data_IF_487315924387
#
_entry.id   IF_487315924387
#
_cell.length_a   1.000
_cell.length_b   1.000
_cell.length_c   1.000
_cell.angle_alpha   90.00
_cell.angle_beta   90.00
_cell.angle_gamma   90.00
#
_symmetry.space_group_name_H-M   'P 1'
#
loop_
_entity.id
_entity.type
_entity.pdbx_description
1 polymer ?
#
# COMPACT_ATOMS: atom_id res chain seq x y z
N UNK A 1 14.71 13.47 -1.22
CA UNK A 1 13.15 13.04 -1.11
C UNK A 1 13.85 12.88 -2.97
N UNK A 2 13.38 10.75 -3.70
CA UNK A 2 13.99 11.05 -4.93
C UNK A 2 13.47 9.77 -5.54
N UNK A 3 12.50 9.56 -6.47
CA UNK A 3 11.82 8.88 -7.61
C UNK A 3 12.76 7.95 -7.53
N UNK A 4 12.31 6.32 -6.69
CA UNK A 4 13.14 5.37 -6.96
C UNK A 4 13.93 4.69 -8.73
N UNK A 5 13.29 5.31 -9.32
CA UNK A 5 13.30 5.65 -10.96
C UNK A 5 14.30 6.46 -11.67
N UNK A 6 14.99 7.71 -10.42
CA UNK A 6 15.81 7.97 -10.58
C UNK A 6 17.36 8.26 -9.98
N UNK A 7 17.34 6.91 -9.31
CA UNK A 7 18.70 6.72 -8.39
C UNK A 7 19.54 6.72 -9.20
N UNK A 8 20.97 7.58 -9.38
CA UNK A 8 21.68 7.37 -10.09
C UNK A 8 22.98 6.58 -9.77
N UNK A 9 23.04 6.69 -8.09
CA UNK A 9 23.85 6.37 -6.96
C UNK A 9 24.81 4.45 -7.85
N UNK A 10 25.73 4.56 -7.15
CA UNK A 10 26.40 2.87 -7.31
C UNK A 10 25.74 1.98 -6.84
N UNK A 11 25.85 1.23 -7.15
CA UNK A 11 25.21 -0.44 -6.71
C UNK A 11 25.15 -0.61 -5.41
N UNK A 12 24.02 -0.81 -4.64
CA UNK A 12 24.53 -1.23 -3.09
C UNK A 12 24.59 -2.84 -2.63
N UNK A 13 25.16 -2.69 -1.62
CA UNK A 13 25.44 -4.42 -1.46
C UNK A 13 23.77 -4.75 -0.78
N UNK A 14 22.64 -3.80 0.14
CA UNK A 14 21.62 -4.29 0.37
C UNK A 14 20.72 -3.43 0.18
N UNK A 15 19.35 -3.83 0.04
CA UNK A 15 17.83 -2.63 -0.80
C UNK A 15 17.17 -3.21 0.40
N UNK A 16 16.49 -1.95 0.89
CA UNK A 16 15.05 -2.61 1.27
C UNK A 16 14.16 -1.47 0.97
N UNK A 17 13.17 -2.06 0.50
CA UNK A 17 11.78 -1.31 0.00
C UNK A 17 10.53 -1.96 0.73
N UNK A 18 9.75 -0.49 1.54
CA UNK A 18 8.94 -1.29 2.51
C UNK A 18 7.33 -0.59 2.14
N UNK A 19 6.44 -1.39 1.93
CA UNK A 19 4.90 -0.96 1.50
C UNK A 19 4.99 0.63 0.53
N UNK A 20 5.64 0.06 -0.26
CA UNK A 20 6.15 0.73 -1.54
C UNK A 20 5.44 0.26 -2.30
N UNK A 21 5.68 -1.03 -3.36
CA UNK A 21 5.49 -1.84 -4.48
C UNK A 21 3.62 -1.64 -4.73
N UNK A 22 3.05 -1.57 -3.48
CA UNK A 22 1.46 -1.70 -3.90
C UNK A 22 1.05 -0.44 -4.44
N UNK A 23 2.34 0.99 -4.06
CA UNK A 23 1.82 2.15 -5.20
C UNK A 23 2.21 2.24 -6.21
N UNK A 24 3.57 0.80 -6.73
CA UNK A 24 3.93 1.23 -7.94
C UNK A 24 2.92 0.87 -9.31
N UNK A 25 2.04 -0.21 -9.31
CA UNK A 25 0.79 -0.01 -10.45
C UNK A 25 1.83 -1.03 -11.23
N UNK A 26 0.80 -2.03 -11.80
CA UNK A 26 0.98 -3.50 -12.58
C UNK A 26 1.85 -2.94 -13.44
N UNK A 27 1.62 -1.79 -14.20
CA UNK A 27 2.14 -1.68 -15.73
C UNK A 27 3.67 -1.10 -15.14
N UNK A 28 4.43 -0.50 -13.96
CA UNK A 28 5.59 -0.47 -13.63
C UNK A 28 6.39 -1.43 -12.69
N UNK A 29 5.54 -2.61 -12.51
CA UNK A 29 6.19 -3.72 -12.05
C UNK A 29 7.20 -4.07 -12.58
N UNK A 30 7.39 -4.51 -14.16
CA UNK A 30 9.04 -4.76 -14.26
C UNK A 30 10.07 -4.09 -14.48
N UNK A 31 9.97 -2.79 -14.18
CA UNK A 31 10.82 -1.69 -14.08
C UNK A 31 11.35 -1.35 -12.29
N UNK A 32 10.09 -1.91 -11.63
CA UNK A 32 10.75 -1.91 -10.01
C UNK A 32 11.72 -2.81 -10.04
N UNK A 33 11.49 -3.71 -10.70
CA UNK A 33 12.25 -5.09 -10.26
C UNK A 33 13.49 -5.31 -11.06
N UNK A 34 13.90 -4.41 -12.17
CA UNK A 34 15.08 -4.29 -13.17
C UNK A 34 15.57 -2.93 -12.05
N UNK A 35 14.76 -2.15 -11.77
CA UNK A 35 16.04 -0.90 -10.85
C UNK A 35 16.41 -1.55 -9.76
N UNK A 36 15.71 -2.46 -9.05
CA UNK A 36 16.65 -3.62 -7.92
C UNK A 36 17.41 -4.31 -8.28
N UNK A 37 17.49 -4.80 -9.45
CA UNK A 37 18.67 -5.61 -10.06
C UNK A 37 19.88 -5.26 -10.11
N UNK A 38 19.54 -3.69 -10.85
CA UNK A 38 20.59 -2.89 -11.55
C UNK A 38 21.10 -2.27 -10.57
N UNK A 39 20.80 -1.85 -9.55
CA UNK A 39 20.96 -1.21 -8.17
C UNK A 39 21.75 -2.48 -7.06
N UNK A 40 21.65 -3.78 -7.48
CA UNK A 40 22.17 -4.60 -6.34
C UNK A 40 23.54 -4.49 -6.91
N UNK A 41 24.55 -4.69 -5.77
CA UNK A 41 25.77 -5.38 -6.46
C UNK A 41 25.95 -7.22 -6.76
N UNK A 42 26.59 -7.89 -7.03
CA UNK A 42 26.79 -8.78 -7.19
C UNK A 42 26.90 -9.75 -6.11
N UNK A 43 25.75 -10.37 -5.70
CA UNK A 43 25.76 -11.30 -4.26
C UNK A 43 24.60 -10.45 -3.28
N UNK A 44 24.54 -9.03 -3.83
CA UNK A 44 23.80 -8.05 -3.10
C UNK A 44 22.23 -8.99 -2.75
N UNK A 45 21.47 -8.02 -2.01
CA UNK A 45 20.47 -8.86 -1.56
C UNK A 45 19.50 -7.57 -1.21
N UNK A 46 17.83 -7.79 -1.89
CA UNK A 46 16.73 -7.03 -1.39
C UNK A 46 15.89 -7.45 -0.41
N UNK A 47 15.72 -6.47 0.46
CA UNK A 47 14.35 -7.08 1.54
C UNK A 47 12.87 -6.42 1.01
N UNK A 48 11.82 -6.61 0.54
CA UNK A 48 10.92 -6.24 -0.23
C UNK A 48 9.80 -6.55 1.00
N UNK A 49 9.22 -5.53 1.58
CA UNK A 49 7.60 -6.34 2.49
C UNK A 49 6.48 -5.33 1.43
N UNK A 50 5.59 -6.28 1.36
CA UNK A 50 4.24 -5.68 0.60
C UNK A 50 3.26 -6.03 1.02
N UNK A 51 2.02 -5.94 0.98
CA UNK A 51 1.13 -6.80 1.24
C UNK A 51 0.52 -7.40 0.04
N UNK A 52 0.14 -8.21 0.57
CA UNK A 52 -0.35 -9.42 -1.05
C UNK A 52 -1.71 -9.72 -0.58
N UNK A 53 -2.47 -9.98 -1.61
CA UNK A 53 -3.57 -11.36 -1.95
C UNK A 53 -3.42 -12.50 -2.38
N UNK A 54 -4.23 -13.42 -1.73
CA UNK A 54 -3.66 -14.60 -2.05
C UNK A 54 -3.99 -15.13 -3.47
N UNK A 55 -3.25 -15.58 -4.01
CA UNK A 55 -3.16 -16.20 -5.87
C UNK A 55 -4.87 -16.52 -6.16
N UNK A 56 -5.64 -17.53 -5.54
CA UNK A 56 -6.85 -17.34 -5.98
C UNK A 56 -7.98 -16.53 -5.74
N UNK A 57 -7.49 -15.60 -5.60
CA UNK A 57 -8.50 -13.85 -5.66
C UNK A 57 -7.95 -13.01 -6.41
N UNK A 58 -6.12 -13.27 -7.36
CA UNK A 58 -5.81 -12.00 -7.47
C UNK A 58 -6.29 -11.42 -8.93
N UNK A 59 -6.76 -12.55 -9.63
CA UNK A 59 -7.31 -11.98 -11.36
C UNK A 59 -8.53 -11.60 -11.16
N UNK A 60 -9.67 -11.67 -9.97
CA UNK A 60 -10.55 -11.08 -9.79
C UNK A 60 -10.60 -9.88 -9.36
N UNK A 61 -9.73 -9.90 -8.35
CA UNK A 61 -9.01 -8.21 -7.55
C UNK A 61 -8.71 -7.42 -8.47
N UNK A 62 -7.75 -8.06 -9.66
CA UNK A 62 -7.44 -7.09 -10.61
C UNK A 62 -8.34 -6.67 -11.97
N UNK A 63 -9.45 -7.45 -11.89
CA UNK A 63 -10.07 -7.46 -12.93
C UNK A 63 -11.54 -6.00 -12.48
N UNK A 64 -11.13 -6.12 -11.03
CA UNK A 64 -12.44 -5.33 -10.43
C UNK A 64 -11.92 -3.71 -9.66
N UNK A 65 -12.41 -3.03 -8.83
CA UNK A 65 -12.07 -2.12 -8.09
C UNK A 65 -12.43 -1.80 -7.14
N UNK A 66 -11.45 -2.28 -5.76
CA UNK A 66 -12.47 -2.06 -4.24
C UNK A 66 -12.20 -0.18 -3.79
N UNK A 67 -12.94 -0.56 -2.73
CA UNK A 67 -12.81 0.58 -1.85
C UNK A 67 -11.60 1.32 -1.34
N UNK A 68 -10.68 0.57 -1.05
CA UNK A 68 -9.12 0.99 -0.91
C UNK A 68 -8.48 1.47 -2.45
N UNK A 69 -8.61 0.70 -3.38
CA UNK A 69 -8.35 1.10 -4.69
C UNK A 69 -9.06 2.23 -5.45
N UNK A 70 -10.21 2.96 -4.80
CA UNK A 70 -10.57 3.89 -5.59
C UNK A 70 -10.40 5.29 -4.82
N UNK A 71 -10.77 4.93 -3.09
CA UNK A 71 -10.68 5.86 -2.39
C UNK A 71 -9.45 6.28 -1.33
N UNK A 72 -8.57 5.57 -0.85
CA UNK A 72 -7.44 5.44 0.06
C UNK A 72 -6.63 5.24 -0.91
N UNK A 73 -6.01 4.97 -1.98
CA UNK A 73 -4.64 4.39 -2.40
C UNK A 73 -5.14 3.94 -4.53
N UNK A 74 -5.36 5.49 -4.84
CA UNK A 74 -5.75 5.15 -6.27
C UNK A 74 -4.43 4.94 -7.24
N UNK A 75 -5.09 3.84 -7.64
CA UNK A 75 -4.08 3.47 -8.82
C UNK A 75 -2.97 2.24 -7.77
N UNK A 76 -3.17 1.95 -6.55
CA UNK A 76 -2.55 1.01 -6.21
C UNK A 76 -3.20 -0.31 -6.56
N UNK A 77 -2.16 -1.31 -6.92
CA UNK A 77 -2.31 -2.49 -6.88
C UNK A 77 -1.66 -3.71 -5.90
N UNK A 78 -2.51 -4.61 -5.34
CA UNK A 78 -1.40 -5.42 -4.12
C UNK A 78 -1.03 -6.63 -5.20
N UNK A 79 0.05 -7.20 -5.10
CA UNK A 79 0.64 -8.56 -5.90
C UNK A 79 -0.33 -9.65 -5.19
N UNK A 80 -0.26 -11.08 -6.13
CA UNK A 80 -0.11 -11.91 -5.33
C UNK A 80 1.23 -12.77 -4.56
N UNK A 81 1.19 -13.63 -4.15
CA UNK A 81 3.13 -14.51 -3.97
C UNK A 81 3.67 -14.73 -5.44
N UNK A 82 2.48 -15.39 -5.71
CA UNK A 82 3.32 -16.07 -7.19
C UNK A 82 3.42 -15.47 -8.28
N UNK A 83 2.48 -14.04 -8.75
CA UNK A 83 2.56 -13.02 -9.24
C UNK A 83 3.67 -12.40 -9.03
N UNK A 84 4.23 -11.74 -7.70
CA UNK A 84 5.00 -11.24 -7.48
C UNK A 84 6.86 -11.95 -7.60
N UNK A 85 6.63 -13.45 -7.65
CA UNK A 85 7.81 -14.06 -8.34
C UNK A 85 7.73 -13.98 -9.25
N UNK A 86 6.95 -14.18 -9.93
CA UNK A 86 7.18 -14.37 -11.21
C UNK A 86 7.62 -12.82 -12.40
N UNK A 87 7.47 -11.70 -11.11
CA UNK A 87 8.07 -10.74 -11.95
C UNK A 87 10.19 -10.42 -11.48
N UNK A 88 10.36 -10.90 -10.64
CA UNK A 88 11.96 -11.23 -9.58
C UNK A 88 12.30 -11.85 -10.72
N UNK A 89 11.82 -12.99 -11.10
CA UNK A 89 12.23 -14.20 -11.63
C UNK A 89 12.38 -13.60 -13.07
N UNK A 90 11.25 -12.99 -14.03
CA UNK A 90 11.46 -12.10 -15.16
C UNK A 90 12.47 -11.07 -15.15
N UNK A 91 12.79 -10.64 -14.30
CA UNK A 91 14.08 -9.60 -14.03
C UNK A 91 15.26 -10.44 -13.62
N UNK A 92 15.69 -11.64 -13.45
CA UNK A 92 16.80 -12.17 -13.35
C UNK A 92 17.31 -12.18 -11.77
N UNK A 93 15.70 -12.20 -10.83
CA UNK A 93 16.00 -11.95 -8.94
C UNK A 93 15.65 -13.46 -8.59
N UNK A 94 16.10 -14.14 -7.70
CA UNK A 94 15.76 -14.70 -6.98
C UNK A 94 15.21 -14.45 -5.85
N UNK A 95 14.04 -15.22 -5.40
CA UNK A 95 12.66 -14.75 -4.08
C UNK A 95 13.58 -16.19 -3.29
N UNK A 96 14.85 -15.76 -2.68
CA UNK A 96 15.45 -17.10 -1.82
C UNK A 96 14.89 -17.16 -0.44
N UNK A 97 13.35 -16.17 0.18
CA UNK A 97 13.24 -16.63 1.30
C UNK A 97 11.61 -15.63 1.31
N UNK A 98 10.62 -16.31 2.18
CA UNK A 98 9.23 -15.56 2.41
C UNK A 98 9.28 -15.70 4.14
N UNK A 99 8.36 -14.69 4.22
CA UNK A 99 8.00 -14.63 5.35
C UNK A 99 6.62 -13.62 5.39
N UNK A 100 5.42 -14.50 6.16
CA UNK A 100 3.75 -14.12 6.15
C UNK A 100 4.02 -13.51 7.23
N UNK A 101 3.69 -12.35 8.04
CA UNK A 101 3.29 -12.18 8.76
C UNK A 101 2.42 -11.10 9.25
N UNK A 102 1.44 -11.63 8.64
CA UNK A 102 -0.74 -10.86 9.34
C UNK A 102 -0.53 -11.05 9.84
N UNK A 103 -0.60 -11.82 10.98
CA UNK A 103 -1.13 -12.05 12.11
C UNK A 103 -0.83 -11.46 13.12
N UNK A 104 0.54 -10.57 12.92
CA UNK A 104 1.46 -9.61 13.36
C UNK A 104 0.74 -8.35 13.24
N UNK A 105 0.83 -7.96 11.63
CA UNK A 105 -0.16 -7.06 11.44
C UNK A 105 -1.11 -6.70 12.06
N UNK A 106 -1.99 -7.94 11.96
CA UNK A 106 -3.69 -7.57 12.32
C UNK A 106 -3.54 -7.03 13.76
N UNK A 107 -2.14 -7.65 14.97
CA UNK A 107 -2.20 -7.43 16.13
C UNK A 107 -1.90 -5.59 16.32
N UNK A 108 -1.18 -4.98 15.36
CA UNK A 108 -0.82 -3.93 15.12
C UNK A 108 -1.77 -3.17 15.08
N UNK A 109 -2.59 -3.28 13.83
CA UNK A 109 -3.56 -2.65 14.14
C UNK A 109 -4.72 -2.90 14.47
N UNK A 110 -4.97 -3.73 15.38
CA UNK A 110 -5.62 -3.30 16.65
C UNK A 110 -5.15 -2.93 17.46
N UNK A 111 -3.82 -2.33 17.90
CA UNK A 111 -3.21 -1.22 18.67
C UNK A 111 -3.65 -0.09 18.54
N UNK A 112 -3.36 0.41 17.12
CA UNK A 112 -3.74 1.30 16.29
C UNK A 112 -5.12 1.70 16.81
N UNK A 113 -5.86 0.73 16.21
CA UNK A 113 -7.44 1.24 16.81
C UNK A 113 -7.52 1.81 17.60
N UNK A 114 -7.15 0.54 19.16
CA UNK A 114 -7.11 1.57 20.46
C UNK A 114 -6.36 2.82 20.83
N UNK A 115 -5.36 2.73 20.40
CA UNK A 115 -4.75 4.18 20.39
C UNK A 115 -5.50 5.75 20.19
N UNK A 116 -6.12 5.32 18.41
CA UNK A 116 -6.93 6.19 17.25
C UNK A 116 -7.99 6.26 18.98
N UNK A 117 -8.92 5.89 19.06
CA UNK A 117 -10.23 5.22 19.79
C UNK A 117 -10.05 6.23 21.58
N UNK A 118 -8.80 6.23 21.90
CA UNK A 118 -8.49 7.03 22.80
C UNK A 118 -8.19 8.33 22.63
N UNK A 119 -7.58 8.96 21.52
CA UNK A 119 -7.37 10.09 20.86
C UNK A 119 -8.56 10.76 20.52
N UNK A 120 -9.92 10.36 20.28
CA UNK A 120 -10.97 10.64 19.47
C UNK A 120 -11.32 11.73 19.12
N UNK A 121 -11.62 12.22 20.35
CA UNK A 121 -11.56 13.99 20.91
C UNK A 121 -10.83 14.73 20.22
N UNK A 122 -9.32 14.73 20.05
CA UNK A 122 -8.34 14.95 19.51
C UNK A 122 -8.46 15.75 18.39
N UNK A 123 -8.50 14.15 17.68
CA UNK A 123 -8.69 13.85 15.92
C UNK A 123 -9.99 14.79 15.48
N UNK A 124 -11.05 14.44 16.29
CA UNK A 124 -12.23 15.28 16.06
C UNK A 124 -12.15 17.01 16.02
N UNK A 125 -11.29 17.30 16.38
CA UNK A 125 -10.69 19.07 17.02
C UNK A 125 -9.90 19.44 15.99
N UNK A 126 -9.12 18.68 14.84
CA UNK A 126 -8.41 18.68 13.90
C UNK A 126 -9.33 18.84 12.66
N UNK A 127 -10.22 18.58 12.56
CA UNK A 127 -11.06 18.38 11.67
C UNK A 127 -11.41 17.38 10.54
N UNK A 128 -10.32 16.43 10.71
CA UNK A 128 -10.21 15.47 10.04
C UNK A 128 -11.24 14.29 9.82
N UNK A 129 -12.34 14.26 10.79
CA UNK A 129 -12.78 12.71 11.24
C UNK A 129 -14.26 13.74 11.92
N UNK A 130 -15.70 13.29 11.19
CA UNK A 130 -16.85 13.88 12.03
C UNK A 130 -17.97 12.30 12.24
N UNK A 131 -18.95 12.92 13.16
CA UNK A 131 -19.59 11.47 13.29
C UNK A 131 -20.40 11.00 12.31
N UNK A 132 -20.98 11.95 11.00
CA UNK A 132 -21.17 11.16 9.84
C UNK A 132 -19.67 9.99 8.96
N UNK A 133 -18.74 10.56 8.92
CA UNK A 133 -18.02 9.66 8.66
C UNK A 133 -17.63 8.30 9.50
N UNK A 134 -18.10 8.56 10.73
CA UNK A 134 -17.96 7.31 11.92
C UNK A 134 -19.00 6.25 11.43
N UNK A 135 -20.12 6.76 11.22
CA UNK A 135 -21.52 5.97 11.16
C UNK A 135 -21.15 5.30 9.37
N UNK A 136 -20.55 6.13 8.78
CA UNK A 136 -20.47 5.59 7.21
C UNK A 136 -19.02 4.19 7.06
N UNK A 137 -18.65 4.38 8.19
CA UNK A 137 -17.77 3.68 8.25
C UNK A 137 -17.87 2.60 9.29
N UNK A 138 -18.75 2.59 9.89
CA UNK A 138 -18.55 1.22 11.64
C UNK A 138 -20.07 1.25 11.23
N UNK A 139 -20.49 -0.14 11.72
CA UNK A 139 -21.68 -0.47 12.22
C UNK A 139 -21.96 -0.63 13.51
N UNK A 140 -23.28 -0.35 14.02
CA UNK A 140 -23.24 -0.65 15.51
C UNK A 140 -22.26 -1.37 16.44
N UNK A 141 -22.22 -2.70 15.82
CA UNK A 141 -21.21 -3.62 16.49
C UNK A 141 -19.71 -3.43 16.33
N UNK A 142 -19.60 -2.15 15.75
CA UNK A 142 -17.60 -1.72 15.54
C UNK A 142 -17.16 -2.39 14.50
N UNK A 143 -18.13 -3.49 13.70
CA UNK A 143 -17.46 -3.65 12.25
C UNK A 143 -17.39 -2.94 11.18
N UNK A 144 -16.70 -3.51 10.19
CA UNK A 144 -16.54 -2.14 9.11
C UNK A 144 -17.48 -2.31 8.41
N UNK A 145 -18.31 -1.33 7.91
CA UNK A 145 -19.53 -1.49 6.89
C UNK A 145 -19.16 -1.50 5.47
N UNK A 146 -19.62 -2.19 4.52
CA UNK A 146 -18.96 -2.26 3.05
C UNK A 146 -20.11 -1.40 2.54
N UNK A 147 -20.37 -0.48 2.78
CA UNK A 147 -21.53 0.44 1.90
C UNK A 147 -20.42 1.53 2.57
N UNK A 148 -19.33 2.10 2.47
CA UNK A 148 -18.96 3.54 2.45
C UNK A 148 -19.19 4.21 1.21
N UNK A 149 -20.17 5.13 1.67
CA UNK A 149 -20.20 6.57 0.75
C UNK A 149 -19.52 7.35 1.30
N UNK A 150 -17.87 7.36 1.41
CA UNK A 150 -17.40 8.62 1.34
C UNK A 150 -17.80 9.85 0.45
N UNK A 151 -18.58 11.10 0.85
CA UNK A 151 -18.48 12.05 -0.27
C UNK A 151 -17.21 12.92 0.49
N UNK A 152 -16.79 13.22 -0.72
CA UNK A 152 -15.24 13.58 -0.33
C UNK A 152 -15.74 15.36 0.13
N UNK A 153 -15.42 15.03 1.13
CA UNK A 153 -15.21 16.82 1.65
C UNK A 153 -14.17 17.08 1.47
N UNK A 154 -13.29 16.75 0.39
CA UNK A 154 -11.81 17.28 0.60
C UNK A 154 -12.12 18.19 -0.67
N UNK A 155 -12.20 19.72 -0.86
CA UNK A 155 -12.40 20.53 -1.88
C UNK A 155 -11.72 20.03 -2.54
N UNK A 156 -11.88 20.46 -3.93
CA UNK A 156 -10.94 20.62 -5.10
C UNK A 156 -10.19 21.81 -4.64
N UNK A 157 -9.83 22.76 -3.92
CA UNK A 157 -9.37 24.12 -3.68
C UNK A 157 -8.20 23.27 -2.69
N UNK A 158 -8.47 22.64 -1.44
CA UNK A 158 -7.57 21.43 -0.45
C UNK A 158 -6.49 20.51 -1.08
N UNK A 159 -7.15 20.02 -2.31
CA UNK A 159 -6.49 19.19 -3.31
C UNK A 159 -5.25 19.78 -3.94
N UNK A 160 -5.82 21.02 -4.95
CA UNK A 160 -4.55 22.33 -5.71
C UNK A 160 -3.63 22.89 -4.72
N UNK A 161 -4.25 22.78 -3.18
CA UNK A 161 -3.59 23.57 -1.77
C UNK A 161 -2.37 22.48 -1.52
N UNK A 162 -2.54 21.06 -1.89
CA UNK A 162 -1.33 19.85 -1.21
C UNK A 162 -0.89 19.52 -2.75
N UNK A 163 -0.74 20.06 -3.97
CA UNK A 163 -0.17 20.12 -5.08
C UNK A 163 -0.40 18.75 -5.89
N UNK A 164 -1.58 18.14 -5.28
CA UNK A 164 -2.30 16.95 -6.15
C UNK A 164 -3.24 17.41 -7.49
N UNK A 165 -2.99 17.32 -8.79
CA UNK A 165 -4.03 17.53 -9.56
C UNK A 165 -4.56 16.22 -9.94
N UNK A 166 -5.99 16.80 -10.26
CA UNK A 166 -6.95 15.71 -10.09
C UNK A 166 -6.85 15.16 -11.89
#
# INVERSE_FOLDING_TARGET
>A
LQDYRDIDDEPFDAIASIEMFEAVGRAYWPGFFATLRDKLKPGGRACVQSITIRDDLFERYVAGTDFIQQYVFPGGLLPSPSAFRAQARAAGLEVVNELAFGADYAETLRRWRVRFLAEEARVRAIGFYSDDDRDAILNDDGSVNQLIRLTPRISNETLQAAGVNA
#
